data_IF_093492712361
#
_entry.id   IF_093492712361
#
_cell.length_a   1.000
_cell.length_b   1.000
_cell.length_c   1.000
_cell.angle_alpha   90.00
_cell.angle_beta   90.00
_cell.angle_gamma   90.00
#
_symmetry.space_group_name_H-M   'P 1'
#
loop_
_entity.id
_entity.type
_entity.pdbx_description
1 polymer ?
#
# COMPACT_ATOMS: atom_id res chain seq x y z
N UNK A 1 -128.47 -55.08 59.14
CA UNK A 1 -130.12 -54.85 59.58
C UNK A 1 -129.86 -56.29 60.63
N UNK A 2 -130.92 -56.68 61.99
CA UNK A 2 -130.69 -57.27 62.90
C UNK A 2 -131.67 -58.14 63.51
N UNK A 3 -131.30 -58.23 64.50
CA UNK A 3 -132.09 -58.72 66.02
C UNK A 3 -133.36 -60.17 65.70
N UNK A 4 -133.09 -61.37 67.21
CA UNK A 4 -134.00 -61.49 67.96
C UNK A 4 -135.39 -61.41 68.27
N UNK A 5 -136.84 -62.31 68.64
CA UNK A 5 -136.84 -63.35 69.20
C UNK A 5 -137.92 -63.84 69.52
N UNK A 6 -138.70 -65.11 70.12
CA UNK A 6 -138.27 -66.10 71.19
C UNK A 6 -139.32 -66.39 71.88
N UNK A 7 -138.94 -67.45 72.97
CA UNK A 7 -140.45 -67.67 73.77
C UNK A 7 -141.24 -68.49 74.44
N UNK A 8 -141.48 -69.96 74.53
CA UNK A 8 -142.19 -70.90 75.55
C UNK A 8 -143.62 -71.14 74.99
N UNK A 9 -144.05 -72.59 74.96
CA UNK A 9 -145.40 -72.86 75.57
C UNK A 9 -145.03 -75.01 75.33
N UNK A 10 -145.86 -75.49 76.07
CA UNK A 10 -146.39 -75.37 77.18
C UNK A 10 -146.43 -77.25 77.89
N UNK A 11 -147.75 -78.07 78.73
CA UNK A 11 -147.65 -79.41 79.21
C UNK A 11 -149.43 -79.94 79.16
N UNK A 12 -149.11 -80.94 78.77
CA UNK A 12 -150.63 -81.90 79.12
C UNK A 12 -150.89 -83.31 77.78
N UNK A 13 -150.48 -84.18 78.07
CA UNK A 13 -150.95 -85.74 77.87
C UNK A 13 -149.81 -86.71 77.94
N UNK A 14 -150.44 -87.04 79.28
CA UNK A 14 -149.67 -87.90 79.79
C UNK A 14 -150.69 -89.54 80.75
N UNK A 15 -151.92 -89.51 79.57
CA UNK A 15 -152.75 -90.28 80.25
C UNK A 15 -153.80 -91.08 79.69
N UNK A 16 -152.95 -91.72 78.22
CA UNK A 16 -154.16 -92.36 77.45
C UNK A 16 -153.74 -93.22 76.33
N UNK A 17 -152.35 -93.82 76.87
CA UNK A 17 -152.23 -95.57 76.02
C UNK A 17 -151.38 -95.95 77.33
N UNK A 18 -152.17 -96.33 78.28
CA UNK A 18 -152.05 -97.29 79.47
C UNK A 18 -153.18 -98.77 79.13
N UNK A 19 -153.59 -98.59 78.10
CA UNK A 19 -154.94 -99.28 77.82
C UNK A 19 -154.57 -100.57 76.44
N UNK A 20 -153.79 -99.89 75.76
CA UNK A 20 -152.75 -101.12 74.70
C UNK A 20 -152.08 -102.41 74.75
N UNK A 21 -151.69 -101.93 76.57
CA UNK A 21 -151.06 -102.79 77.41
C UNK A 21 -151.81 -104.55 77.76
N UNK A 22 -153.30 -104.70 77.26
CA UNK A 22 -153.90 -105.55 77.70
C UNK A 22 -154.78 -106.09 76.29
N UNK A 23 -154.42 -105.52 75.11
CA UNK A 23 -154.78 -106.33 73.77
C UNK A 23 -154.12 -107.26 72.79
N UNK A 24 -152.70 -107.36 72.89
CA UNK A 24 -152.05 -107.85 72.33
C UNK A 24 -151.47 -108.90 73.06
N UNK A 25 -151.76 -108.96 74.55
CA UNK A 25 -151.32 -109.94 75.42
C UNK A 25 -152.57 -111.48 75.42
N UNK A 26 -153.04 -111.70 74.74
CA UNK A 26 -153.53 -112.77 74.07
C UNK A 26 -153.54 -113.12 72.63
N UNK A 27 -151.77 -112.70 71.98
CA UNK A 27 -151.82 -113.50 71.02
C UNK A 27 -150.71 -114.67 71.55
N UNK A 28 -150.76 -115.93 71.97
CA UNK A 28 -150.37 -117.08 72.59
C UNK A 28 -149.88 -117.92 71.64
N UNK A 29 -149.20 -118.51 71.37
CA UNK A 29 -148.33 -119.57 71.58
C UNK A 29 -148.92 -120.60 70.11
N UNK A 30 -148.07 -120.28 68.78
CA UNK A 30 -147.87 -121.24 67.91
C UNK A 30 -146.78 -121.39 67.37
N UNK A 31 -145.26 -121.63 67.20
CA UNK A 31 -144.10 -122.59 67.11
C UNK A 31 -143.35 -122.00 68.23
N UNK A 32 -142.42 -122.84 68.37
CA UNK A 32 -140.96 -122.94 69.27
C UNK A 32 -139.65 -122.58 68.14
N UNK A 33 -139.47 -121.80 68.20
CA UNK A 33 -137.84 -121.50 67.53
C UNK A 33 -137.20 -120.19 67.42
N UNK A 34 -137.45 -119.16 68.10
CA UNK A 34 -137.52 -117.75 68.70
C UNK A 34 -135.68 -117.13 68.93
N UNK A 35 -135.18 -118.35 69.82
CA UNK A 35 -133.57 -118.22 70.74
C UNK A 35 -132.54 -118.55 69.56
N UNK A 36 -132.49 -118.94 69.22
CA UNK A 36 -131.21 -119.26 68.20
C UNK A 36 -131.27 -118.53 67.27
N UNK A 37 -132.33 -117.52 66.43
CA UNK A 37 -131.73 -115.89 65.46
C UNK A 37 -131.43 -115.35 66.34
N UNK A 38 -131.68 -115.05 67.42
CA UNK A 38 -131.14 -113.64 68.67
C UNK A 38 -129.68 -114.37 68.96
N UNK A 39 -129.49 -115.80 69.06
CA UNK A 39 -127.89 -115.73 69.12
C UNK A 39 -127.07 -115.63 68.45
N UNK A 40 -127.46 -116.48 66.73
CA UNK A 40 -126.80 -116.26 65.81
C UNK A 40 -126.50 -114.37 65.15
N UNK A 41 -127.85 -113.94 65.52
CA UNK A 41 -127.45 -112.07 65.17
C UNK A 41 -126.67 -111.48 66.40
N UNK A 42 -126.33 -111.75 67.16
CA UNK A 42 -125.42 -110.88 68.60
C UNK A 42 -124.12 -111.67 68.20
N UNK A 43 -124.13 -113.02 67.79
CA UNK A 43 -122.64 -113.54 67.39
C UNK A 43 -122.16 -113.08 65.74
N UNK A 44 -122.83 -112.50 64.86
CA UNK A 44 -122.87 -111.67 63.86
C UNK A 44 -122.53 -110.32 63.87
N UNK A 45 -123.40 -109.58 65.06
CA UNK A 45 -123.11 -108.25 65.92
C UNK A 45 -121.54 -108.36 66.76
N UNK A 46 -121.25 -108.90 67.06
CA UNK A 46 -119.61 -109.59 67.62
C UNK A 46 -118.18 -109.65 66.32
N UNK A 47 -118.76 -110.70 65.63
CA UNK A 47 -117.79 -110.78 64.95
C UNK A 47 -117.42 -109.40 63.59
N UNK A 48 -118.77 -108.48 63.50
CA UNK A 48 -118.29 -107.44 62.57
C UNK A 48 -117.60 -106.42 63.77
N UNK A 49 -118.30 -106.16 65.12
CA UNK A 49 -116.82 -105.20 65.93
C UNK A 49 -115.98 -105.70 65.51
N UNK A 50 -115.28 -106.85 65.36
CA UNK A 50 -114.15 -107.53 65.44
C UNK A 50 -113.52 -107.31 64.61
N UNK A 51 -113.93 -107.15 63.01
CA UNK A 51 -113.90 -106.43 61.78
C UNK A 51 -113.62 -105.44 62.08
N UNK A 52 -114.24 -104.53 62.20
CA UNK A 52 -113.89 -103.06 62.18
C UNK A 52 -112.66 -102.80 63.23
N UNK A 53 -112.78 -103.42 64.57
CA UNK A 53 -111.12 -103.62 65.28
C UNK A 53 -110.24 -103.55 64.67
N UNK A 54 -110.15 -104.60 63.92
CA UNK A 54 -109.00 -105.08 62.80
C UNK A 54 -108.52 -104.03 61.56
N UNK A 55 -110.04 -103.65 61.30
CA UNK A 55 -110.09 -101.97 59.97
C UNK A 55 -109.40 -101.01 61.04
N UNK A 56 -108.98 -100.61 62.25
CA UNK A 56 -109.12 -99.80 62.47
C UNK A 56 -107.57 -99.42 62.58
N UNK A 57 -107.31 -101.20 62.98
CA UNK A 57 -105.58 -101.29 63.58
C UNK A 57 -105.20 -101.55 62.17
N UNK A 58 -105.18 -101.43 61.37
CA UNK A 58 -104.83 -101.05 59.64
C UNK A 58 -104.78 -99.84 59.66
N UNK A 59 -106.13 -98.72 59.83
CA UNK A 59 -105.30 -97.24 59.77
C UNK A 59 -104.80 -96.66 60.34
N UNK A 60 -104.66 -96.88 61.83
CA UNK A 60 -103.60 -96.41 62.62
C UNK A 60 -102.12 -96.53 62.22
N UNK A 61 -101.80 -98.19 61.70
CA UNK A 61 -100.40 -98.38 61.01
C UNK A 61 -100.31 -97.65 59.69
N UNK A 62 -101.07 -97.32 59.12
CA UNK A 62 -101.31 -96.79 57.50
C UNK A 62 -101.08 -95.36 57.90
N UNK A 63 -101.56 -94.45 58.74
CA UNK A 63 -101.08 -93.32 59.37
C UNK A 63 -99.81 -93.25 60.04
N UNK A 64 -99.66 -94.08 60.55
CA UNK A 64 -97.51 -94.02 60.71
C UNK A 64 -97.02 -94.45 59.77
N UNK A 65 -97.20 -94.78 58.95
CA UNK A 65 -96.70 -94.82 57.48
C UNK A 65 -96.54 -93.90 56.97
N UNK A 66 -97.39 -93.19 56.63
CA UNK A 66 -97.51 -91.71 56.38
C UNK A 66 -96.78 -90.41 57.04
N UNK A 67 -97.19 -90.94 58.27
CA UNK A 67 -96.37 -90.15 59.54
C UNK A 67 -94.80 -89.90 59.25
N UNK A 68 -94.22 -91.37 58.89
CA UNK A 68 -92.65 -91.43 58.74
C UNK A 68 -92.30 -91.16 57.45
N UNK A 69 -92.95 -91.17 56.62
CA UNK A 69 -93.00 -90.74 54.68
C UNK A 69 -92.73 -89.28 55.01
N UNK A 70 -93.65 -88.71 55.42
CA UNK A 70 -93.64 -87.26 55.52
C UNK A 70 -92.45 -86.55 56.19
N UNK A 71 -91.84 -87.45 57.07
CA UNK A 71 -90.75 -86.83 58.20
C UNK A 71 -89.56 -86.68 57.33
N UNK A 72 -89.53 -88.04 56.11
CA UNK A 72 -88.63 -88.28 55.74
C UNK A 72 -88.57 -87.56 54.39
N UNK A 73 -89.22 -86.99 53.71
CA UNK A 73 -90.00 -85.67 52.61
C UNK A 73 -89.85 -84.39 53.27
N UNK A 74 -89.95 -84.03 54.39
CA UNK A 74 -89.32 -82.70 55.37
C UNK A 74 -87.82 -82.56 55.85
N UNK A 75 -87.16 -84.01 56.16
CA UNK A 75 -85.60 -84.17 55.88
C UNK A 75 -85.25 -84.03 54.54
N UNK A 76 -85.44 -84.19 53.35
CA UNK A 76 -84.61 -83.99 52.27
C UNK A 76 -84.93 -82.75 51.96
N UNK A 77 -86.33 -81.41 52.08
CA UNK A 77 -86.73 -80.69 51.63
C UNK A 77 -85.39 -79.66 52.17
N UNK A 78 -85.49 -79.82 53.61
CA UNK A 78 -84.65 -79.04 54.33
C UNK A 78 -82.84 -79.10 54.07
N UNK A 79 -82.45 -80.59 53.52
CA UNK A 79 -80.88 -80.48 52.73
C UNK A 79 -80.75 -79.47 51.62
N UNK A 80 -82.23 -79.94 50.47
CA UNK A 80 -81.84 -78.93 49.47
C UNK A 80 -81.93 -77.69 49.27
N UNK A 81 -82.70 -76.92 50.93
CA UNK A 81 -82.53 -75.50 51.04
C UNK A 81 -81.10 -75.11 51.08
N UNK A 82 -80.60 -75.78 52.56
CA UNK A 82 -78.73 -75.86 52.74
C UNK A 82 -77.95 -75.69 51.38
N UNK A 83 -78.24 -76.87 50.84
CA UNK A 83 -77.41 -76.86 49.35
C UNK A 83 -77.43 -75.74 48.18
N UNK A 84 -78.91 -75.23 48.75
CA UNK A 84 -79.50 -73.93 47.91
C UNK A 84 -78.58 -73.14 47.61
N UNK A 85 -78.51 -72.57 49.13
CA UNK A 85 -77.49 -71.21 49.81
C UNK A 85 -76.44 -71.50 49.91
N UNK A 86 -75.63 -72.78 49.93
CA UNK A 86 -74.43 -72.52 49.85
C UNK A 86 -73.78 -72.26 47.96
N UNK A 87 -74.44 -73.16 47.21
CA UNK A 87 -74.37 -73.28 45.82
C UNK A 87 -74.80 -71.36 45.58
N UNK A 88 -75.74 -70.43 46.05
CA UNK A 88 -75.37 -69.12 45.84
C UNK A 88 -74.12 -68.17 46.41
N UNK A 89 -73.90 -68.55 47.86
CA UNK A 89 -73.05 -67.86 48.06
C UNK A 89 -71.46 -67.55 47.40
N UNK A 90 -71.53 -69.19 46.47
CA UNK A 90 -70.80 -69.59 45.69
C UNK A 90 -70.70 -68.72 44.59
N UNK A 91 -71.75 -68.30 43.91
CA UNK A 91 -72.13 -67.85 42.76
C UNK A 91 -71.61 -66.39 42.90
N UNK A 92 -71.88 -65.94 43.45
CA UNK A 92 -71.75 -64.53 43.97
C UNK A 92 -70.21 -64.34 44.59
N UNK A 93 -69.17 -65.40 44.95
CA UNK A 93 -67.86 -65.06 45.24
C UNK A 93 -67.21 -65.13 43.47
N UNK A 94 -68.04 -66.23 43.16
CA UNK A 94 -66.84 -66.32 41.30
C UNK A 94 -67.13 -65.13 40.67
N UNK A 95 -68.36 -64.55 40.38
CA UNK A 95 -68.98 -63.58 39.98
C UNK A 95 -68.09 -62.24 40.28
N UNK A 96 -67.81 -62.02 41.46
CA UNK A 96 -67.65 -60.85 41.98
C UNK A 96 -66.06 -60.89 41.76
N UNK A 97 -65.31 -62.05 41.60
CA UNK A 97 -63.64 -62.37 41.55
C UNK A 97 -63.91 -62.37 39.92
N UNK A 98 -64.52 -62.29 39.34
CA UNK A 98 -64.56 -62.64 37.84
C UNK A 98 -64.31 -61.17 37.18
N UNK A 99 -65.47 -59.98 37.90
CA UNK A 99 -65.85 -58.92 37.89
C UNK A 99 -64.34 -58.03 38.08
N UNK A 100 -63.79 -58.67 38.85
CA UNK A 100 -62.27 -57.97 39.57
C UNK A 100 -61.41 -57.90 38.50
N UNK A 101 -61.48 -59.20 38.21
CA UNK A 101 -60.27 -59.81 36.88
C UNK A 101 -60.39 -58.58 35.55
N UNK A 102 -61.86 -58.90 35.28
CA UNK A 102 -62.41 -57.86 33.99
C UNK A 102 -62.00 -56.99 34.17
N UNK A 103 -62.10 -55.87 35.40
CA UNK A 103 -61.77 -54.53 35.66
C UNK A 103 -60.38 -54.33 35.57
N UNK A 104 -59.70 -55.36 36.21
CA UNK A 104 -57.90 -55.13 36.20
C UNK A 104 -57.46 -55.64 35.03
N UNK A 105 -57.86 -56.22 33.75
CA UNK A 105 -57.35 -56.33 32.54
C UNK A 105 -57.53 -55.27 31.43
N UNK A 106 -59.18 -54.53 31.85
CA UNK A 106 -59.57 -53.36 31.26
C UNK A 106 -58.94 -51.86 31.25
N UNK A 107 -57.92 -51.83 33.01
CA UNK A 107 -57.17 -51.00 33.29
C UNK A 107 -55.75 -51.48 32.39
N UNK A 108 -55.51 -52.35 32.64
CA UNK A 108 -53.97 -52.81 31.82
C UNK A 108 -54.36 -52.64 30.41
N UNK A 109 -55.06 -52.88 29.89
CA UNK A 109 -55.06 -52.80 28.64
C UNK A 109 -55.51 -51.04 27.85
N UNK A 110 -56.05 -50.22 28.93
CA UNK A 110 -56.23 -48.97 28.86
C UNK A 110 -54.43 -48.42 29.23
N UNK A 111 -53.66 -49.22 29.79
CA UNK A 111 -52.70 -48.36 29.81
C UNK A 111 -51.42 -49.02 28.81
N UNK A 112 -51.76 -50.25 28.47
CA UNK A 112 -51.16 -50.62 27.16
C UNK A 112 -50.99 -49.57 25.84
N UNK A 113 -52.65 -49.61 25.56
CA UNK A 113 -52.61 -48.68 24.51
C UNK A 113 -51.95 -47.20 24.74
N UNK A 114 -52.06 -46.67 25.62
CA UNK A 114 -51.64 -45.47 26.18
C UNK A 114 -49.50 -45.49 25.92
N UNK A 115 -49.28 -46.61 26.37
CA UNK A 115 -48.08 -46.36 25.84
C UNK A 115 -47.43 -46.69 24.57
N UNK A 116 -48.69 -47.70 24.01
CA UNK A 116 -48.03 -47.58 22.67
C UNK A 116 -48.43 -46.19 21.43
N UNK A 117 -48.76 -45.44 21.90
CA UNK A 117 -49.29 -44.26 21.55
C UNK A 117 -48.44 -43.42 22.01
N UNK A 118 -47.26 -43.42 23.23
CA UNK A 118 -46.36 -42.90 23.46
C UNK A 118 -44.86 -43.19 22.63
N UNK A 119 -44.64 -44.29 22.98
CA UNK A 119 -43.90 -45.21 21.42
C UNK A 119 -43.82 -44.61 20.39
N UNK A 120 -45.71 -44.65 19.59
CA UNK A 120 -45.47 -44.31 18.25
C UNK A 120 -45.08 -42.39 18.22
N UNK A 121 -45.66 -41.73 19.46
CA UNK A 121 -45.21 -40.52 19.04
C UNK A 121 -43.70 -40.19 19.48
N UNK A 122 -42.96 -41.05 20.17
CA UNK A 122 -41.23 -40.70 20.28
C UNK A 122 -40.82 -41.49 19.09
N UNK A 123 -41.14 -42.18 18.41
CA UNK A 123 -41.09 -42.84 17.01
C UNK A 123 -41.19 -41.73 15.67
N UNK A 124 -41.91 -41.28 15.41
CA UNK A 124 -42.62 -39.94 14.59
C UNK A 124 -41.48 -38.77 15.32
N UNK A 125 -41.46 -38.23 16.24
CA UNK A 125 -40.02 -37.28 16.96
C UNK A 125 -38.50 -37.94 16.47
N UNK A 126 -38.41 -38.74 16.61
CA UNK A 126 -36.74 -39.63 16.50
C UNK A 126 -36.83 -39.68 14.88
N UNK A 127 -37.53 -39.65 14.00
CA UNK A 127 -38.12 -39.49 12.70
C UNK A 127 -37.72 -38.32 12.05
N UNK A 128 -38.22 -37.16 12.75
CA UNK A 128 -38.20 -36.12 12.06
C UNK A 128 -36.81 -35.23 12.78
N UNK A 129 -36.44 -35.64 14.26
CA UNK A 129 -35.01 -35.27 14.39
C UNK A 129 -33.77 -35.08 13.64
N UNK A 130 -34.28 -36.77 12.90
CA UNK A 130 -33.05 -37.22 11.99
C UNK A 130 -32.82 -37.11 11.02
N UNK A 131 -34.37 -36.73 10.46
CA UNK A 131 -34.30 -35.99 8.70
C UNK A 131 -33.94 -34.47 9.01
N UNK A 132 -34.36 -33.40 10.28
CA UNK A 132 -33.27 -32.47 10.34
C UNK A 132 -31.69 -32.50 10.52
N UNK A 133 -31.73 -33.50 11.71
CA UNK A 133 -29.59 -33.39 11.38
C UNK A 133 -29.09 -34.03 10.38
N UNK A 134 -29.93 -35.22 9.39
CA UNK A 134 -29.78 -35.23 7.79
C UNK A 134 -29.67 -33.76 6.71
N UNK A 135 -30.31 -32.97 6.94
CA UNK A 135 -30.26 -31.56 6.23
C UNK A 135 -29.38 -30.64 6.69
N UNK A 136 -29.52 -30.34 8.17
CA UNK A 136 -28.35 -29.53 8.38
C UNK A 136 -27.02 -29.97 8.55
N UNK A 137 -26.47 -31.39 8.36
CA UNK A 137 -25.61 -31.99 8.00
C UNK A 137 -25.22 -31.68 6.64
N UNK A 138 -26.02 -32.54 5.14
CA UNK A 138 -25.64 -31.97 3.92
C UNK A 138 -25.82 -30.31 3.22
N UNK A 139 -26.41 -29.48 4.58
CA UNK A 139 -25.77 -27.85 4.45
C UNK A 139 -24.52 -27.40 4.91
N UNK A 140 -24.11 -28.07 6.25
CA UNK A 140 -23.25 -27.60 6.23
C UNK A 140 -21.97 -28.60 6.06
N UNK A 141 -22.36 -29.30 5.01
CA UNK A 141 -21.06 -30.57 4.10
C UNK A 141 -20.73 -29.22 2.88
N UNK A 142 -21.92 -28.83 2.24
CA UNK A 142 -22.15 -27.76 1.00
C UNK A 142 -21.56 -26.76 1.63
N UNK A 143 -21.76 -26.01 2.68
CA UNK A 143 -20.86 -24.57 3.05
C UNK A 143 -19.77 -24.85 3.29
N UNK A 144 -19.13 -26.19 3.78
CA UNK A 144 -17.53 -26.56 3.78
C UNK A 144 -16.89 -26.36 2.71
N UNK A 145 -17.18 -27.36 1.81
CA UNK A 145 -17.27 -27.16 0.06
C UNK A 145 -17.28 -25.84 -0.49
N UNK A 146 -18.31 -25.20 0.28
CA UNK A 146 -18.03 -23.81 -0.85
C UNK A 146 -16.80 -22.77 -0.17
N UNK A 147 -16.57 -22.85 1.16
CA UNK A 147 -15.37 -22.24 2.18
C UNK A 147 -14.18 -23.01 1.49
N UNK A 148 -13.55 -24.06 0.91
CA UNK A 148 -12.83 -25.07 0.63
C UNK A 148 -12.52 -24.30 -0.68
N UNK A 149 -13.51 -23.95 -1.47
CA UNK A 149 -13.04 -23.46 -2.78
C UNK A 149 -13.26 -22.50 -2.95
N UNK A 150 -13.06 -21.57 -2.29
CA UNK A 150 -12.91 -20.02 -1.68
C UNK A 150 -11.57 -19.96 -1.43
N UNK A 151 -11.47 -20.50 -0.38
CA UNK A 151 -9.74 -20.62 0.03
C UNK A 151 -9.00 -21.36 -0.86
N UNK A 152 -8.87 -21.89 -1.63
CA UNK A 152 -8.49 -22.79 -3.07
C UNK A 152 -7.99 -21.40 -4.19
N UNK A 153 -9.40 -20.66 -4.24
CA UNK A 153 -9.32 -19.29 -5.15
C UNK A 153 -8.14 -18.20 -3.99
N UNK A 154 -8.47 -17.95 -3.04
CA UNK A 154 -7.59 -16.92 -2.59
C UNK A 154 -5.87 -17.35 -2.28
N UNK A 155 -5.81 -18.87 -2.39
CA UNK A 155 -4.34 -19.03 -2.05
C UNK A 155 -4.23 -19.33 -3.77
N UNK A 156 -4.47 -19.68 -4.75
CA UNK A 156 -3.75 -19.29 -6.07
C UNK A 156 -3.41 -18.18 -6.18
N UNK A 157 -4.95 -17.13 -5.72
CA UNK A 157 -4.62 -15.39 -5.80
C UNK A 157 -3.41 -14.82 -4.92
N UNK A 158 -3.10 -15.68 -4.12
CA UNK A 158 -1.73 -14.62 -3.08
C UNK A 158 -0.62 -15.44 -4.02
N UNK A 159 -0.24 -16.89 -4.51
CA UNK A 159 0.48 -17.65 -5.09
C UNK A 159 0.83 -16.74 -6.16
N UNK A 160 -0.52 -16.38 -7.19
CA UNK A 160 -0.14 -15.83 -8.47
C UNK A 160 0.48 -14.03 -7.99
N UNK A 161 -0.10 -13.37 -6.60
CA UNK A 161 0.52 -12.45 -6.08
C UNK A 161 2.09 -12.18 -6.09
N UNK A 162 2.09 -13.39 -5.01
CA UNK A 162 3.71 -13.41 -4.41
C UNK A 162 4.97 -13.84 -5.91
N UNK A 163 4.52 -14.55 -6.64
CA UNK A 163 5.47 -14.77 -8.01
C UNK A 163 5.23 -13.48 -9.15
N UNK A 164 4.50 -12.24 -8.96
CA UNK A 164 4.65 -11.63 -9.58
C UNK A 164 5.42 -10.05 -8.74
N UNK A 165 5.53 -10.30 -7.65
CA UNK A 165 6.13 -9.53 -6.57
C UNK A 165 7.63 -10.17 -7.07
N UNK A 166 7.68 -11.91 -6.49
CA UNK A 166 9.25 -11.89 -6.48
C UNK A 166 9.94 -11.52 -7.85
N UNK A 167 9.19 -11.30 -9.39
CA UNK A 167 9.71 -11.15 -11.00
C UNK A 167 10.30 -9.39 -10.48
N UNK A 168 9.24 -8.76 -9.91
CA UNK A 168 9.40 -7.64 -10.12
C UNK A 168 10.37 -7.04 -9.23
N UNK A 169 10.75 -7.58 -8.29
CA UNK A 169 11.48 -7.51 -7.34
C UNK A 169 12.76 -7.52 -8.15
N UNK A 170 13.35 -9.00 -8.60
CA UNK A 170 14.65 -9.35 -9.25
C UNK A 170 14.62 -8.17 -10.71
N UNK A 171 13.61 -7.79 -11.21
CA UNK A 171 13.63 -6.41 -12.09
C UNK A 171 14.09 -5.79 -11.71
N UNK A 172 13.73 -5.12 -10.23
CA UNK A 172 14.19 -3.51 -9.94
C UNK A 172 16.30 -3.87 -9.15
N UNK A 173 16.46 -5.28 -9.13
CA UNK A 173 17.62 -5.34 -8.44
C UNK A 173 18.43 -5.32 -9.52
N UNK A 174 18.36 -6.03 -10.53
CA UNK A 174 18.83 -6.23 -11.70
C UNK A 174 18.74 -4.79 -12.44
N UNK A 175 18.29 -3.98 -12.30
CA UNK A 175 18.19 -2.43 -12.55
C UNK A 175 19.72 -1.58 -11.65
N UNK A 176 19.17 -1.97 -10.40
CA UNK A 176 19.83 -1.44 -9.43
C UNK A 176 21.54 -1.37 -9.66
N UNK A 177 21.62 -2.75 -10.10
CA UNK A 177 23.05 -3.53 -10.30
C UNK A 177 23.72 -2.60 -11.25
N UNK A 178 22.84 -2.56 -12.87
CA UNK A 178 23.35 -2.18 -14.07
C UNK A 178 23.23 -0.16 -13.48
N UNK A 179 22.75 0.15 -12.83
CA UNK A 179 22.87 1.55 -12.31
C UNK A 179 23.65 2.08 -11.14
N UNK A 180 24.34 1.11 -10.73
CA UNK A 180 25.32 1.21 -10.38
C UNK A 180 26.52 0.88 -10.23
N UNK A 181 26.62 -0.43 -11.01
CA UNK A 181 28.00 0.10 -12.83
C UNK A 181 27.89 1.15 -13.13
N UNK A 182 27.33 1.57 -13.62
CA UNK A 182 27.05 2.54 -14.64
C UNK A 182 27.78 3.83 -13.67
N UNK A 183 27.26 4.64 -12.81
CA UNK A 183 27.86 4.82 -11.37
C UNK A 183 29.05 5.27 -11.53
N UNK A 184 29.58 3.87 -11.22
CA UNK A 184 30.72 3.69 -11.22
C UNK A 184 32.04 3.82 -12.36
N UNK A 185 31.35 3.97 -13.54
CA UNK A 185 31.97 4.21 -14.36
C UNK A 185 32.18 5.68 -14.82
N UNK A 186 31.10 6.20 -14.40
CA UNK A 186 31.15 7.12 -14.77
C UNK A 186 31.47 8.16 -13.58
N UNK A 187 31.91 8.07 -12.15
CA UNK A 187 32.98 8.47 -11.46
C UNK A 187 34.30 8.01 -11.80
N UNK A 188 34.69 7.06 -12.61
CA UNK A 188 36.09 6.78 -12.84
C UNK A 188 36.34 8.03 -14.09
N UNK A 189 35.35 8.19 -15.31
CA UNK A 189 35.78 9.56 -15.63
C UNK A 189 35.95 10.78 -15.38
N UNK A 190 35.04 11.28 -14.66
CA UNK A 190 35.12 12.64 -13.97
C UNK A 190 36.22 12.44 -13.40
N UNK A 191 36.57 11.31 -12.44
CA UNK A 191 38.28 11.26 -11.65
C UNK A 191 39.14 11.30 -12.65
N UNK A 192 39.18 11.10 -13.25
CA UNK A 192 40.10 11.07 -14.98
C UNK A 192 40.15 12.48 -15.37
N UNK A 193 39.05 13.28 -15.84
CA UNK A 193 38.99 14.49 -16.29
C UNK A 193 39.42 15.72 -15.26
N UNK A 194 39.08 15.31 -13.97
CA UNK A 194 39.55 16.28 -12.99
C UNK A 194 41.11 16.39 -12.67
N UNK A 195 41.40 15.43 -13.25
CA UNK A 195 43.19 15.25 -12.84
C UNK A 195 43.79 15.80 -14.43
N UNK A 196 43.50 15.30 -15.50
CA UNK A 196 43.61 16.18 -16.67
C UNK A 196 43.48 17.52 -16.84
N UNK A 197 42.40 18.24 -16.30
CA UNK A 197 42.24 19.52 -15.96
C UNK A 197 43.68 20.60 -15.14
N UNK A 198 43.71 19.25 -14.22
CA UNK A 198 44.12 20.26 -12.66
C UNK A 198 45.77 20.09 -13.92
N UNK A 199 46.55 18.85 -14.35
CA UNK A 199 47.85 19.01 -15.27
C UNK A 199 48.00 19.88 -16.24
N UNK A 200 46.62 20.38 -17.14
CA UNK A 200 46.83 21.33 -17.94
C UNK A 200 46.69 22.72 -17.87
N UNK A 201 45.99 22.74 -16.34
CA UNK A 201 46.39 24.17 -15.65
C UNK A 201 47.75 24.26 -15.58
N UNK A 202 48.57 23.38 -14.38
CA UNK A 202 49.96 23.14 -14.44
C UNK A 202 50.93 23.13 -15.63
N UNK A 203 51.04 22.71 -16.52
CA UNK A 203 51.32 22.67 -17.88
C UNK A 203 51.47 24.36 -18.43
N UNK A 204 49.90 25.34 -18.31
CA UNK A 204 49.74 26.48 -18.49
C UNK A 204 50.68 27.50 -17.99
N UNK A 205 50.65 26.99 -16.60
CA UNK A 205 51.26 28.58 -15.81
C UNK A 205 52.81 28.19 -15.72
N UNK A 206 53.33 26.72 -16.19
CA UNK A 206 54.80 26.83 -16.73
C UNK A 206 55.41 27.24 -17.44
N UNK A 207 54.40 26.73 -18.89
CA UNK A 207 54.84 27.39 -20.12
C UNK A 207 54.59 29.11 -20.15
N UNK A 208 53.29 29.71 -19.54
CA UNK A 208 53.82 31.02 -19.37
C UNK A 208 54.74 31.91 -17.62
N UNK A 209 55.19 31.31 -17.27
CA UNK A 209 56.36 31.38 -16.52
C UNK A 209 57.20 31.75 -17.53
N UNK A 210 57.57 30.34 -18.41
CA UNK A 210 58.98 30.30 -19.04
C UNK A 210 58.71 31.24 -20.26
N UNK A 211 57.86 31.70 -20.41
CA UNK A 211 57.89 33.09 -21.60
C UNK A 211 58.08 34.40 -20.90
N UNK A 212 57.20 34.24 -19.61
CA UNK A 212 57.45 35.73 -18.88
C UNK A 212 59.30 36.11 -18.50
N UNK A 213 59.36 34.70 -18.35
CA UNK A 213 61.19 35.15 -18.15
C UNK A 213 62.04 35.47 -19.39
N UNK A 214 62.13 34.52 -20.41
CA UNK A 214 62.44 35.10 -21.32
C UNK A 214 62.16 36.34 -22.32
N UNK A 215 60.77 36.82 -21.65
CA UNK A 215 60.55 38.04 -22.23
C UNK A 215 61.15 39.03 -21.36
N UNK A 216 61.45 38.78 -19.78
CA UNK A 216 62.37 40.10 -19.37
C UNK A 216 63.60 39.90 -19.77
N UNK A 217 64.09 38.94 -19.77
CA UNK A 217 65.94 38.67 -20.45
C UNK A 217 65.89 39.48 -21.48
N UNK A 218 64.77 39.38 -22.80
CA UNK A 218 65.18 40.18 -24.24
C UNK A 218 65.03 41.45 -23.67
N UNK A 219 64.04 41.72 -23.01
CA UNK A 219 63.81 43.58 -22.99
C UNK A 219 64.60 44.36 -22.51
N UNK A 220 65.44 43.66 -21.88
CA UNK A 220 66.75 43.81 -21.04
C UNK A 220 68.17 44.77 -21.34
N UNK A 221 67.91 44.66 -22.58
CA UNK A 221 69.23 45.11 -23.15
C UNK A 221 69.19 45.90 -24.46
N UNK A 222 69.79 46.91 -24.71
CA UNK A 222 69.66 47.95 -25.81
C UNK A 222 71.12 48.44 -26.49
N UNK A 223 71.55 47.83 -27.56
CA UNK A 223 73.02 48.18 -28.00
C UNK A 223 73.39 49.40 -28.23
N UNK A 224 74.00 50.52 -28.10
CA UNK A 224 74.03 51.63 -29.01
C UNK A 224 74.72 51.63 -29.74
N UNK A 225 75.48 50.57 -30.05
CA UNK A 225 76.80 50.18 -31.41
C UNK A 225 76.53 48.68 -31.49
N UNK A 226 76.09 48.37 -32.97
CA UNK A 226 76.65 47.24 -33.19
C UNK A 226 78.12 47.09 -34.00
N UNK A 227 78.57 46.03 -33.88
CA UNK A 227 80.06 46.08 -34.65
C UNK A 227 81.22 46.59 -34.53
N UNK A 228 81.16 47.93 -33.33
CA UNK A 228 81.78 49.01 -33.35
C UNK A 228 81.23 50.19 -33.75
N UNK A 229 80.15 50.03 -34.74
CA UNK A 229 79.90 51.25 -35.51
C UNK A 229 78.18 51.75 -34.53
N UNK A 230 78.26 53.07 -34.58
CA UNK A 230 76.72 53.34 -33.78
C UNK A 230 75.81 53.45 -34.78
N UNK A 231 74.77 52.79 -34.17
CA UNK A 231 73.76 52.69 -35.09
C UNK A 231 72.62 53.82 -35.07
N UNK A 232 71.81 53.71 -36.72
CA UNK A 232 71.22 55.30 -37.01
C UNK A 232 70.35 55.57 -36.21
N UNK A 233 69.10 54.45 -35.98
CA UNK A 233 68.47 55.11 -34.35
C UNK A 233 69.34 55.75 -33.83
N UNK A 234 70.84 55.24 -32.81
CA UNK A 234 71.52 55.78 -32.09
C UNK A 234 72.06 57.31 -32.87
N UNK A 235 72.31 57.43 -33.89
CA UNK A 235 72.89 58.77 -34.33
C UNK A 235 71.35 59.42 -35.03
N UNK A 236 70.38 59.04 -35.40
CA UNK A 236 69.14 59.85 -34.77
C UNK A 236 68.87 60.26 -33.65
N UNK A 237 68.49 59.63 -32.32
CA UNK A 237 68.55 60.28 -31.12
C UNK A 237 69.69 61.07 -30.82
N UNK A 238 71.41 60.93 -30.63
CA UNK A 238 72.17 62.07 -30.69
C UNK A 238 71.93 63.34 -31.72
N UNK A 239 71.59 63.22 -33.32
CA UNK A 239 71.04 64.69 -33.79
C UNK A 239 70.10 65.12 -33.35
N UNK A 240 68.36 64.24 -32.72
CA UNK A 240 67.55 65.18 -32.16
C UNK A 240 67.72 65.86 -30.93
N UNK A 241 68.77 64.59 -29.95
CA UNK A 241 69.04 65.55 -28.63
C UNK A 241 69.85 67.33 -29.12
N UNK A 242 70.98 67.09 -29.79
CA UNK A 242 71.93 68.29 -29.93
C UNK A 242 70.27 69.34 -30.67
N UNK A 243 69.62 68.92 -31.49
CA UNK A 243 68.60 70.08 -32.15
C UNK A 243 67.75 70.46 -31.13
N UNK A 244 67.06 69.65 -30.16
CA UNK A 244 66.81 70.39 -28.95
C UNK A 244 67.93 70.88 -28.00
N UNK A 245 68.57 71.28 -28.07
CA UNK A 245 69.82 72.30 -27.48
C UNK A 245 69.98 71.25 -26.26
N UNK A 246 70.20 70.14 -26.67
CA UNK A 246 71.25 69.59 -25.46
C UNK A 246 72.66 69.68 -25.90
N UNK A 247 73.78 69.93 -24.83
CA UNK A 247 75.18 69.90 -24.90
C UNK A 247 75.60 68.77 -24.88
N UNK A 248 76.55 68.86 -26.12
CA UNK A 248 77.37 67.71 -26.58
C UNK A 248 78.10 66.67 -25.47
N UNK A 249 77.85 67.30 -24.59
CA UNK A 249 78.88 66.59 -23.64
C UNK A 249 77.85 65.68 -22.40
N UNK A 250 76.89 66.12 -22.24
CA UNK A 250 75.29 65.10 -21.78
C UNK A 250 74.75 64.45 -22.54
N UNK A 251 75.02 64.42 -23.77
CA UNK A 251 73.66 63.62 -24.98
C UNK A 251 73.92 62.32 -24.17
N UNK A 252 75.29 61.39 -23.92
CA UNK A 252 75.66 60.28 -23.65
C UNK A 252 75.46 59.97 -22.31
N UNK A 253 74.77 60.99 -21.06
CA UNK A 253 74.42 60.56 -19.85
C UNK A 253 72.62 61.11 -20.12
N UNK A 254 72.25 61.81 -20.73
CA UNK A 254 70.45 61.67 -21.46
C UNK A 254 70.18 60.87 -21.91
N UNK A 255 70.75 59.62 -22.81
CA UNK A 255 70.82 58.69 -23.54
C UNK A 255 70.32 57.75 -22.18
N UNK A 256 71.74 57.44 -21.82
CA UNK A 256 71.99 56.52 -20.72
C UNK A 256 70.48 56.44 -19.41
N UNK A 257 69.98 57.52 -18.77
CA UNK A 257 69.25 58.21 -18.07
C UNK A 257 67.72 57.59 -18.48
N UNK A 258 67.60 58.03 -20.02
CA UNK A 258 66.33 57.39 -20.59
C UNK A 258 65.97 56.48 -20.42
N UNK A 259 67.37 55.69 -21.18
CA UNK A 259 67.24 54.06 -20.95
C UNK A 259 67.16 53.15 -19.37
N UNK A 260 67.82 53.60 -18.93
CA UNK A 260 67.34 53.35 -17.32
C UNK A 260 66.50 53.52 -16.63
N UNK A 261 65.13 54.88 -16.67
CA UNK A 261 63.85 55.18 -16.45
C UNK A 261 63.34 53.95 -17.64
N UNK A 262 63.46 53.53 -18.32
CA UNK A 262 62.81 52.41 -19.62
C UNK A 262 62.94 51.12 -18.79
N UNK A 263 63.57 51.08 -17.85
CA UNK A 263 64.04 49.53 -17.53
C UNK A 263 65.16 49.04 -18.55
N UNK A 264 65.67 49.79 -19.24
CA UNK A 264 66.51 48.81 -20.32
C UNK A 264 68.00 49.19 -19.88
N UNK A 265 68.89 48.37 -20.23
CA UNK A 265 70.30 48.00 -19.90
C UNK A 265 70.54 48.89 -21.01
N UNK A 266 71.70 50.07 -21.41
CA UNK A 266 72.19 50.56 -22.56
C UNK A 266 73.93 49.71 -22.71
N UNK A 267 73.54 49.17 -23.37
CA UNK A 267 75.40 48.88 -23.51
C UNK A 267 75.83 49.87 -24.89
N UNK A 268 77.42 50.29 -24.29
CA UNK A 268 78.09 51.23 -24.94
C UNK A 268 77.96 52.18 -24.45
N UNK A 269 78.59 53.17 -24.66
CA UNK A 269 78.75 54.66 -24.07
C UNK A 269 78.98 55.90 -25.24
N UNK A 270 78.67 57.35 -25.32
CA UNK A 270 79.03 57.91 -26.62
C UNK A 270 79.10 58.87 -26.14
N UNK A 271 80.82 59.17 -25.98
CA UNK A 271 81.84 60.43 -25.75
C UNK A 271 81.17 61.71 -26.43
N UNK A 272 81.69 62.61 -26.02
CA UNK A 272 81.74 63.79 -26.28
C UNK A 272 82.08 64.17 -27.99
N UNK A 273 83.80 63.37 -28.53
CA UNK A 273 84.01 63.37 -29.98
C UNK A 273 83.15 62.15 -30.75
N UNK A 274 82.87 61.55 -29.94
CA UNK A 274 81.72 60.37 -31.10
C UNK A 274 80.41 61.45 -31.19
N UNK A 275 80.12 62.52 -30.41
CA UNK A 275 78.64 63.27 -30.36
C UNK A 275 79.37 63.84 -31.46
N UNK A 276 80.57 64.83 -31.52
CA UNK A 276 80.79 65.54 -32.38
C UNK A 276 81.07 65.27 -34.02
N UNK A 277 81.57 63.85 -33.74
CA UNK A 277 81.68 63.06 -35.26
C UNK A 277 80.40 62.49 -35.82
N UNK A 278 79.64 62.28 -35.08
CA UNK A 278 78.08 62.43 -35.76
C UNK A 278 77.23 63.42 -36.16
N UNK A 279 77.74 64.55 -35.74
CA UNK A 279 77.46 65.21 -36.18
C UNK A 279 78.16 66.67 -37.34
N UNK A 280 79.48 66.48 -37.32
CA UNK A 280 79.60 66.72 -38.54
C UNK A 280 79.55 65.42 -40.02
N UNK A 281 79.56 64.45 -39.44
CA UNK A 281 79.17 63.32 -40.40
C UNK A 281 77.90 63.56 -40.89
N UNK A 282 76.93 64.24 -40.19
CA UNK A 282 75.72 64.59 -40.47
C UNK A 282 75.79 66.12 -41.47
N UNK A 283 76.38 66.58 -41.34
CA UNK A 283 76.80 68.61 -41.76
C UNK A 283 77.31 68.03 -43.10
N UNK A 284 78.33 66.86 -43.10
CA UNK A 284 78.51 67.03 -44.95
C UNK A 284 78.39 66.12 -45.92
N UNK A 285 77.27 64.99 -45.25
CA UNK A 285 75.96 64.58 -45.88
C UNK A 285 75.21 65.37 -46.28
N UNK A 286 74.78 66.52 -45.30
CA UNK A 286 73.87 67.87 -45.73
C UNK A 286 74.43 68.73 -46.85
N UNK A 287 75.67 69.21 -46.63
CA UNK A 287 76.59 69.90 -47.93
C UNK A 287 76.53 68.50 -49.46
N UNK A 288 76.90 67.90 -49.03
CA UNK A 288 76.57 66.77 -50.31
C UNK A 288 75.04 66.74 -51.03
N UNK A 289 74.47 66.36 -49.96
CA UNK A 289 72.86 66.92 -50.73
C UNK A 289 72.54 67.95 -51.26
N UNK A 290 73.26 68.91 -50.51
CA UNK A 290 72.96 70.54 -50.96
C UNK A 290 73.50 70.55 -52.49
N UNK A 291 74.97 69.81 -52.92
CA UNK A 291 75.46 70.25 -54.12
C UNK A 291 75.20 69.21 -54.86
N UNK A 292 73.92 68.07 -54.76
CA UNK A 292 73.14 67.52 -55.22
C UNK A 292 71.65 68.31 -55.77
N UNK A 293 71.19 69.22 -55.18
CA UNK A 293 69.79 69.59 -55.46
C UNK A 293 70.25 70.77 -55.73
N UNK A 294 71.64 71.41 -55.27
CA UNK A 294 71.95 73.02 -56.39
C UNK A 294 72.20 72.45 -57.84
N UNK A 295 72.64 71.28 -58.41
CA UNK A 295 73.32 70.74 -59.50
C UNK A 295 72.07 70.44 -60.17
N UNK A 296 70.86 70.43 -59.44
CA UNK A 296 69.83 69.45 -60.62
C UNK A 296 68.78 70.54 -60.63
N UNK A 297 69.03 72.07 -59.67
CA UNK A 297 67.96 72.91 -59.68
C UNK A 297 67.86 74.08 -61.36
N UNK A 298 66.59 73.55 -61.74
CA UNK A 298 66.18 74.66 -62.81
C UNK A 298 66.47 76.35 -62.44
N UNK A 299 66.22 76.64 -61.16
CA UNK A 299 66.40 77.98 -60.82
C UNK A 299 67.02 77.81 -59.24
N UNK A 300 67.41 78.45 -58.51
CA UNK A 300 67.53 79.09 -57.62
C UNK A 300 67.69 80.47 -57.20
N UNK A 301 67.11 80.75 -55.65
CA UNK A 301 67.70 82.04 -55.52
C UNK A 301 68.41 82.72 -54.30
N UNK A 302 69.54 82.81 -54.28
CA UNK A 302 70.55 83.00 -53.06
C UNK A 302 69.58 84.57 -52.34
N UNK A 303 70.05 84.39 -50.93
CA UNK A 303 69.50 85.13 -49.88
C UNK A 303 70.64 85.47 -48.75
N UNK A 304 70.64 85.92 -48.29
CA UNK A 304 71.92 86.52 -47.18
C UNK A 304 71.29 87.29 -45.84
N UNK A 305 71.48 87.23 -44.51
CA UNK A 305 70.81 88.27 -44.03
C UNK A 305 71.71 88.03 -42.73
N UNK A 306 72.44 89.28 -42.51
CA UNK A 306 73.27 90.03 -41.59
C UNK A 306 73.03 90.74 -40.62
N UNK A 307 73.65 89.92 -39.23
CA UNK A 307 73.48 90.57 -37.85
C UNK A 307 75.23 90.58 -37.11
N UNK A 308 75.19 92.03 -36.48
CA UNK A 308 76.12 92.06 -35.51
C UNK A 308 75.72 91.31 -34.19
N UNK A 309 76.64 91.19 -33.62
CA UNK A 309 76.43 90.79 -31.93
C UNK A 309 78.42 90.66 -31.30
N UNK A 310 78.06 91.70 -30.53
CA UNK A 310 80.00 92.06 -29.50
C UNK A 310 80.94 92.13 -30.76
N UNK A 311 80.73 93.15 -31.58
CA UNK A 311 81.65 93.36 -32.95
C UNK A 311 82.05 92.37 -33.37
N UNK A 312 80.80 91.27 -33.44
CA UNK A 312 81.14 89.91 -34.37
C UNK A 312 80.30 90.25 -35.46
N UNK A 313 80.31 90.45 -37.11
CA UNK A 313 79.47 90.31 -38.19
C UNK A 313 78.77 88.99 -38.45
N UNK A 314 78.15 88.31 -38.10
CA UNK A 314 77.27 86.91 -38.42
C UNK A 314 76.40 87.06 -39.50
N UNK A 315 77.01 86.64 -40.46
CA UNK A 315 76.24 86.23 -42.09
C UNK A 315 75.39 84.90 -41.96
N UNK A 316 74.36 84.87 -42.04
CA UNK A 316 73.08 83.42 -42.46
C UNK A 316 73.21 83.88 -43.63
N UNK A 317 73.47 82.59 -43.82
CA UNK A 317 73.47 82.48 -45.51
C UNK A 317 72.09 80.81 -46.05
N UNK A 318 71.74 81.58 -47.16
CA UNK A 318 70.59 80.37 -47.65
C UNK A 318 70.06 80.42 -49.36
N UNK A 319 70.06 79.37 -49.59
CA UNK A 319 69.19 79.28 -51.21
C UNK A 319 67.55 78.68 -50.97
N UNK A 320 66.93 79.29 -51.61
CA UNK A 320 65.68 78.76 -51.76
C UNK A 320 65.60 78.06 -53.35
N UNK A 321 65.03 76.77 -53.75
CA UNK A 321 65.37 75.92 -54.79
C UNK A 321 63.61 74.71 -54.66
N UNK A 322 64.03 74.17 -56.31
CA UNK A 322 62.62 73.19 -55.65
C UNK A 322 64.13 71.19 -55.64
N UNK A 323 63.30 71.20 -54.82
CA UNK A 323 63.94 69.73 -54.26
C UNK A 323 63.32 69.09 -54.32
N UNK A 324 63.53 67.73 -54.73
CA UNK A 324 62.51 66.21 -54.63
C UNK A 324 62.25 65.91 -52.87
N UNK A 325 60.79 65.45 -53.04
CA UNK A 325 60.71 64.65 -51.19
C UNK A 325 61.31 63.60 -51.34
N UNK A 326 62.72 63.19 -50.13
CA UNK A 326 63.08 62.61 -49.68
C UNK A 326 62.34 61.74 -48.03
N UNK A 327 61.24 62.08 -47.90
CA UNK A 327 60.53 61.37 -46.64
C UNK A 327 59.83 60.50 -47.65
N UNK A 328 59.42 60.11 -49.11
CA UNK A 328 58.78 59.17 -49.79
C UNK A 328 59.48 57.91 -50.69
N UNK A 329 59.38 56.90 -50.61
CA UNK A 329 60.55 55.79 -50.98
C UNK A 329 60.45 56.00 -52.69
N UNK A 330 58.98 56.48 -53.41
CA UNK A 330 58.93 56.24 -54.48
C UNK A 330 59.18 57.45 -54.98
N UNK A 331 60.13 58.61 -54.89
CA UNK A 331 60.49 59.56 -55.44
C UNK A 331 59.39 60.93 -55.08
N UNK A 332 59.20 61.55 -54.21
CA UNK A 332 58.43 62.67 -53.93
C UNK A 332 58.11 63.50 -54.71
N UNK A 333 57.63 64.47 -55.48
CA UNK A 333 57.50 65.55 -56.23
C UNK A 333 57.93 66.61 -55.78
N UNK A 334 58.91 67.48 -56.55
CA UNK A 334 59.44 68.57 -56.09
C UNK A 334 58.91 70.03 -55.68
N UNK A 335 59.13 70.22 -54.23
CA UNK A 335 58.90 71.12 -53.53
C UNK A 335 59.84 72.18 -53.44
N UNK A 336 59.13 73.47 -53.34
CA UNK A 336 60.30 74.81 -52.19
C UNK A 336 60.87 74.56 -51.48
N UNK A 337 61.87 74.29 -51.40
CA UNK A 337 62.91 74.37 -50.03
C UNK A 337 63.79 75.45 -49.52
N UNK A 338 63.89 75.86 -48.76
CA UNK A 338 64.80 76.56 -47.94
C UNK A 338 65.78 76.13 -47.73
N UNK A 339 67.41 75.49 -48.30
CA UNK A 339 68.36 75.29 -47.30
C UNK A 339 69.17 76.01 -46.59
N UNK A 340 69.99 76.05 -46.11
CA UNK A 340 71.34 76.88 -45.39
C UNK A 340 72.77 76.43 -45.73
N UNK A 341 73.52 77.58 -45.84
CA UNK A 341 75.33 77.44 -45.58
C UNK A 341 75.66 77.54 -44.33
N UNK A 342 74.64 77.79 -43.24
CA UNK A 342 75.09 77.79 -42.10
C UNK A 342 75.35 79.31 -41.56
N UNK A 343 75.42 79.59 -40.57
CA UNK A 343 75.63 80.87 -40.09
C UNK A 343 77.25 81.16 -39.62
N UNK A 344 77.73 82.25 -40.45
CA UNK A 344 78.99 82.28 -40.60
C UNK A 344 79.75 83.74 -39.91
N UNK A 345 81.01 84.07 -38.96
CA UNK A 345 81.26 85.27 -38.95
C UNK A 345 82.25 85.54 -40.53
N UNK A 346 81.82 87.02 -40.72
CA UNK A 346 82.63 87.49 -41.38
C UNK A 346 83.40 88.82 -40.99
N UNK A 347 84.84 88.67 -41.55
CA UNK A 347 85.61 89.60 -41.11
C UNK A 347 85.64 91.15 -40.54
N UNK A 348 85.10 91.75 -41.75
CA UNK A 348 84.02 92.79 -41.60
C UNK A 348 82.73 92.94 -42.69
N UNK A 349 82.37 94.17 -43.11
CA UNK A 349 80.80 94.43 -43.61
C UNK A 349 81.15 94.75 -45.10
N UNK A 350 82.11 94.54 -45.86
CA UNK A 350 82.05 94.68 -46.87
C UNK A 350 81.50 93.81 -47.76
N UNK A 351 81.31 94.75 -49.36
CA UNK A 351 81.00 93.73 -50.67
C UNK A 351 81.33 92.76 -51.00
N UNK A 352 83.02 92.98 -50.84
CA UNK A 352 84.01 92.07 -51.32
C UNK A 352 83.93 90.84 -50.45
N UNK A 353 84.24 90.88 -49.19
CA UNK A 353 84.35 89.64 -47.92
C UNK A 353 82.68 88.86 -48.37
N UNK A 354 81.60 89.89 -48.51
CA UNK A 354 80.48 88.87 -48.99
C UNK A 354 80.51 88.18 -49.98
N UNK A 355 81.32 88.83 -51.23
CA UNK A 355 81.60 88.20 -52.59
C UNK A 355 82.38 86.84 -52.27
N UNK A 356 83.20 87.19 -51.76
CA UNK A 356 84.47 85.82 -51.49
C UNK A 356 84.03 84.95 -50.30
N UNK A 357 83.43 85.40 -49.42
CA UNK A 357 82.76 84.28 -48.32
C UNK A 357 81.61 83.12 -49.32
N UNK A 358 80.76 83.82 -50.05
CA UNK A 358 79.55 83.02 -50.76
C UNK A 358 80.78 82.06 -52.48
N UNK A 359 81.76 82.65 -52.76
CA UNK A 359 82.73 81.55 -53.52
C UNK A 359 83.20 80.48 -52.47
N UNK A 360 83.60 80.94 -51.67
CA UNK A 360 84.35 79.92 -50.80
C UNK A 360 83.13 78.58 -50.07
N UNK A 361 82.07 79.15 -50.05
CA UNK A 361 81.28 78.14 -49.38
C UNK A 361 80.26 77.40 -50.44
N UNK A 362 80.42 78.23 -51.77
CA UNK A 362 80.32 77.05 -53.21
C UNK A 362 81.06 76.37 -53.60
N UNK A 363 82.26 76.57 -53.63
CA UNK A 363 83.41 75.91 -54.10
C UNK A 363 83.35 74.53 -52.84
N UNK A 364 83.15 75.18 -51.71
CA UNK A 364 83.34 73.96 -50.04
C UNK A 364 82.37 72.63 -50.76
N UNK A 365 81.15 72.99 -50.47
CA UNK A 365 80.29 72.62 -51.22
C UNK A 365 80.29 71.81 -52.51
N UNK A 366 80.92 72.02 -53.65
CA UNK A 366 81.04 71.48 -54.83
C UNK A 366 82.61 70.79 -54.74
N UNK A 367 83.46 70.94 -53.91
CA UNK A 367 84.54 70.27 -53.88
C UNK A 367 84.27 69.21 -52.92
N UNK A 368 83.18 68.98 -52.49
CA UNK A 368 82.82 68.32 -51.37
C UNK A 368 81.56 67.33 -52.19
N UNK A 369 80.82 67.72 -53.27
CA UNK A 369 79.95 66.97 -53.32
C UNK A 369 80.94 65.96 -54.83
N UNK A 370 82.11 66.15 -55.22
CA UNK A 370 82.55 66.12 -56.57
C UNK A 370 83.75 65.00 -55.58
N UNK A 371 83.33 64.58 -54.33
CA UNK A 371 84.96 63.66 -54.40
C UNK A 371 84.68 62.52 -53.86
#
# INVERSE_FOLDING_TARGET
>A
MPQLTGRKRHTKEANLRAQEVLSEKRALLASETPTDDLWNSLQAANSRNKELENLLAEKDRELHRLQSELDKANKKLHMHQDSSALWQEKHEKTYHELRMQRQTTKRGQQKLTKLQDQVQILKTAEKEVSKQLLRGSHESHKAIALLQKQNDSVHTELSMSMARWTLQLEKSHAKLARSTSDLKTLRNKASKLRKAVKHGKEQKEQAMASVKKKILDQRSVHHLMQKGVFTEETRNVVRLLVKAGCSRNLVGEVISAVLKSAGITGVGNISRTSVSRILREGYFAAQIQLGYEMKNAESMTFSADGTSHRSINYNSRHVHLLAEDYTSPEGGSKQRVTRTFGIQSSKDGSSEQAIADWENNLKNIADLYNK
#
